data_IF_794117881171
#
_entry.id   IF_794117881171
#
_cell.length_a   1.000
_cell.length_b   1.000
_cell.length_c   1.000
_cell.angle_alpha   90.00
_cell.angle_beta   90.00
_cell.angle_gamma   90.00
#
_symmetry.space_group_name_H-M   'P 1'
#
loop_
_entity.id
_entity.type
_entity.pdbx_description
1 polymer ?
#
# COMPACT_ATOMS: atom_id res chain seq x y z
N UNK A 1 -25.24 39.05 -2.58
CA UNK A 1 -24.51 38.05 -1.95
C UNK A 1 -23.94 36.90 -2.53
N UNK A 2 -22.91 36.69 -2.56
CA UNK A 2 -22.01 36.02 -3.55
C UNK A 2 -22.24 34.80 -2.57
N UNK A 3 -22.85 33.73 -3.49
CA UNK A 3 -22.71 32.08 -2.89
C UNK A 3 -20.95 31.73 -2.79
N UNK A 4 -20.60 31.68 -1.58
CA UNK A 4 -19.62 30.93 -1.23
C UNK A 4 -19.57 29.34 -1.76
N UNK A 5 -18.63 29.76 -3.03
CA UNK A 5 -18.58 28.20 -3.89
C UNK A 5 -18.21 27.00 -2.97
N UNK A 6 -19.59 25.81 -2.62
CA UNK A 6 -18.64 24.90 -1.60
C UNK A 6 -17.50 24.28 -2.40
N UNK A 7 -16.21 24.60 -1.21
CA UNK A 7 -15.12 24.67 -1.86
C UNK A 7 -14.81 22.59 -2.00
N UNK A 8 -15.61 21.92 -1.76
CA UNK A 8 -15.54 20.59 -1.96
C UNK A 8 -16.70 20.15 -3.80
N UNK A 9 -17.41 20.97 -4.08
CA UNK A 9 -18.06 20.80 -4.92
C UNK A 9 -17.23 19.95 -6.13
N UNK A 10 -16.00 20.48 -6.31
CA UNK A 10 -15.49 19.38 -7.63
C UNK A 10 -15.02 18.08 -7.30
N UNK A 11 -14.92 18.20 -5.61
CA UNK A 11 -14.77 16.53 -5.45
C UNK A 11 -15.99 15.91 -5.33
N UNK A 12 -17.13 16.53 -5.32
CA UNK A 12 -18.23 15.72 -4.82
C UNK A 12 -19.05 15.60 -6.55
N UNK A 13 -18.70 16.37 -7.22
CA UNK A 13 -18.69 16.21 -8.92
C UNK A 13 -17.95 15.02 -9.42
N UNK A 14 -16.68 14.89 -9.16
CA UNK A 14 -15.83 13.77 -9.30
C UNK A 14 -16.55 11.79 -8.75
N UNK A 15 -17.05 12.40 -7.49
CA UNK A 15 -17.48 11.14 -6.78
C UNK A 15 -19.23 10.92 -7.14
N UNK A 16 -19.67 11.43 -8.09
CA UNK A 16 -20.64 11.83 -8.43
C UNK A 16 -20.75 10.94 -9.95
N UNK A 17 -19.56 11.45 -10.12
CA UNK A 17 -19.39 11.02 -11.76
C UNK A 17 -18.67 9.04 -11.99
N UNK A 18 -17.85 9.05 -10.58
CA UNK A 18 -17.47 7.32 -10.53
C UNK A 18 -18.96 6.75 -10.10
N UNK A 19 -19.89 7.00 -9.36
CA UNK A 19 -21.38 6.67 -8.77
C UNK A 19 -22.10 6.56 -10.24
N UNK A 20 -22.14 7.39 -11.12
CA UNK A 20 -23.34 7.06 -12.46
C UNK A 20 -21.92 5.98 -13.07
N UNK A 21 -21.10 5.88 -13.02
CA UNK A 21 -20.04 4.80 -14.14
C UNK A 21 -20.30 3.60 -13.52
N UNK A 22 -20.64 3.23 -12.30
CA UNK A 22 -20.45 2.41 -11.36
C UNK A 22 -22.40 1.46 -11.22
N UNK A 23 -23.29 2.77 -11.22
CA UNK A 23 -24.73 2.45 -12.01
C UNK A 23 -24.47 1.85 -13.55
N UNK A 24 -24.04 2.93 -14.22
CA UNK A 24 -24.04 2.50 -15.70
C UNK A 24 -23.48 0.71 -15.95
N UNK A 25 -22.67 0.20 -15.38
CA UNK A 25 -22.01 -1.01 -15.50
C UNK A 25 -22.72 -2.15 -14.80
N UNK A 26 -23.44 -1.63 -13.78
CA UNK A 26 -24.18 -2.47 -12.86
C UNK A 26 -25.49 -2.62 -13.97
N UNK A 27 -25.93 -1.52 -14.78
CA UNK A 27 -27.23 -1.70 -15.31
C UNK A 27 -26.49 -2.36 -16.61
N UNK A 28 -25.91 -2.48 -17.31
CA UNK A 28 -25.40 -3.00 -18.06
C UNK A 28 -25.46 -4.88 -17.44
N UNK A 29 -24.83 -5.02 -16.25
CA UNK A 29 -24.27 -6.19 -16.46
C UNK A 29 -25.95 -6.82 -15.88
N UNK A 30 -27.06 -6.29 -15.12
CA UNK A 30 -27.76 -6.35 -14.75
C UNK A 30 -28.86 -7.24 -15.84
N UNK A 31 -28.59 -6.66 -17.30
CA UNK A 31 -29.35 -6.73 -19.01
C UNK A 31 -28.37 -7.91 -19.41
N UNK A 32 -27.05 -7.96 -19.09
CA UNK A 32 -26.23 -9.50 -19.37
C UNK A 32 -26.57 -10.41 -18.66
N UNK A 33 -26.98 -10.60 -17.63
CA UNK A 33 -27.35 -11.38 -16.33
C UNK A 33 -29.03 -11.98 -16.65
N UNK A 34 -29.95 -10.90 -17.07
CA UNK A 34 -31.25 -11.23 -17.30
C UNK A 34 -31.07 -12.56 -18.34
N UNK A 35 -31.82 -13.62 -18.38
CA UNK A 35 -31.75 -14.70 -19.25
C UNK A 35 -32.05 -13.37 -20.61
N UNK A 36 -31.30 -13.76 -21.79
CA UNK A 36 -31.76 -13.10 -23.02
C UNK A 36 -32.94 -13.91 -23.64
N UNK A 37 -33.80 -13.76 -23.10
CA UNK A 37 -34.84 -14.80 -23.99
C UNK A 37 -35.28 -13.81 -25.32
N UNK A 38 -35.22 -15.32 -26.08
CA UNK A 38 -35.05 -15.17 -27.55
C UNK A 38 -35.20 -14.19 -28.62
N UNK A 39 -34.63 -13.73 -29.25
CA UNK A 39 -35.92 -12.82 -30.20
C UNK A 39 -35.09 -13.76 -31.68
N UNK A 40 -36.37 -14.08 -32.15
CA UNK A 40 -36.06 -15.27 -33.49
C UNK A 40 -35.45 -14.96 -34.48
N UNK A 41 -34.60 -15.38 -35.13
CA UNK A 41 -33.95 -15.53 -36.20
C UNK A 41 -34.86 -15.36 -37.81
N UNK A 42 -33.95 -14.80 -38.77
CA UNK A 42 -34.19 -14.90 -40.08
C UNK A 42 -33.23 -14.99 -41.11
N UNK A 43 -32.40 -16.03 -41.44
CA UNK A 43 -31.30 -16.69 -41.74
C UNK A 43 -30.97 -15.54 -43.47
N UNK A 44 -30.33 -14.84 -43.12
CA UNK A 44 -29.02 -14.08 -43.96
C UNK A 44 -28.18 -13.40 -43.34
N UNK A 45 -26.97 -13.63 -43.67
CA UNK A 45 -25.81 -13.19 -43.46
C UNK A 45 -24.57 -13.82 -42.08
N UNK A 46 -23.68 -13.86 -42.42
CA UNK A 46 -22.68 -14.80 -41.46
C UNK A 46 -21.47 -14.03 -40.44
N UNK A 47 -22.05 -14.52 -39.35
CA UNK A 47 -21.36 -13.58 -38.36
C UNK A 47 -20.96 -14.83 -36.92
N UNK A 48 -20.10 -15.24 -36.33
CA UNK A 48 -19.99 -16.63 -35.65
C UNK A 48 -20.82 -16.16 -34.38
N UNK A 49 -21.35 -17.43 -34.51
CA UNK A 49 -22.77 -17.76 -33.60
C UNK A 49 -21.72 -18.27 -32.46
N UNK A 50 -21.94 -17.11 -31.17
CA UNK A 50 -22.02 -17.24 -29.55
C UNK A 50 -22.95 -18.35 -29.53
N UNK A 51 -23.03 -19.60 -28.74
CA UNK A 51 -23.82 -19.82 -27.70
C UNK A 51 -24.47 -19.82 -26.76
N UNK A 52 -25.25 -18.72 -26.96
CA UNK A 52 -25.97 -18.31 -25.60
C UNK A 52 -26.20 -19.22 -24.67
N UNK A 53 -26.57 -20.71 -24.65
CA UNK A 53 -26.92 -21.72 -23.68
C UNK A 53 -25.65 -21.98 -23.15
N UNK A 54 -24.45 -21.37 -23.51
CA UNK A 54 -22.71 -21.73 -22.67
C UNK A 54 -22.43 -20.81 -21.98
N UNK A 55 -23.47 -19.63 -22.07
CA UNK A 55 -23.07 -18.94 -20.66
C UNK A 55 -23.97 -18.42 -19.95
N UNK A 56 -23.62 -19.17 -18.68
CA UNK A 56 -24.18 -19.43 -17.41
C UNK A 56 -24.24 -17.92 -16.98
N UNK A 57 -25.33 -17.20 -16.11
CA UNK A 57 -24.58 -15.98 -15.97
C UNK A 57 -23.63 -16.44 -14.28
N UNK A 58 -22.55 -14.92 -14.77
CA UNK A 58 -22.27 -15.22 -13.83
C UNK A 58 -22.86 -15.28 -12.46
N UNK A 59 -22.30 -15.81 -11.12
CA UNK A 59 -23.37 -15.92 -10.01
C UNK A 59 -22.94 -14.67 -9.02
N UNK A 60 -23.86 -14.16 -8.05
CA UNK A 60 -24.13 -12.99 -7.99
C UNK A 60 -22.76 -12.82 -6.67
N UNK A 61 -22.23 -13.43 -6.45
CA UNK A 61 -20.66 -13.40 -5.97
C UNK A 61 -19.97 -12.83 -6.49
N UNK A 62 -19.69 -12.98 -7.63
CA UNK A 62 -18.24 -12.69 -8.84
C UNK A 62 -18.42 -10.99 -8.94
N UNK A 63 -20.20 -10.68 -8.88
CA UNK A 63 -20.21 -9.43 -9.32
C UNK A 63 -20.50 -8.41 -7.78
N UNK A 64 -20.62 -8.80 -6.56
CA UNK A 64 -20.28 -8.76 -5.20
C UNK A 64 -17.87 -8.23 -5.87
N UNK A 65 -17.65 -9.19 -5.81
CA UNK A 65 -16.25 -9.02 -5.66
C UNK A 65 -15.77 -7.91 -7.05
N UNK A 66 -15.77 -7.79 -7.76
CA UNK A 66 -15.84 -6.83 -9.20
C UNK A 66 -16.20 -5.47 -8.10
N UNK A 67 -17.24 -4.84 -8.13
CA UNK A 67 -17.69 -3.90 -7.41
C UNK A 67 -17.19 -3.63 -6.34
N UNK A 68 -16.49 -4.72 -5.33
CA UNK A 68 -15.52 -4.43 -4.16
C UNK A 68 -14.51 -4.22 -4.66
N UNK A 69 -13.29 -4.50 -6.00
CA UNK A 69 -12.55 -3.81 -6.78
C UNK A 69 -12.85 -2.64 -7.34
N UNK A 70 -13.97 -2.45 -7.96
CA UNK A 70 -14.01 -1.16 -8.41
C UNK A 70 -13.72 -0.32 -7.23
N UNK A 71 -14.45 -0.40 -6.24
CA UNK A 71 -14.60 0.83 -5.35
C UNK A 71 -12.94 0.71 -4.61
N UNK A 72 -12.19 -0.20 -4.30
CA UNK A 72 -10.78 -0.29 -4.08
C UNK A 72 -9.69 0.48 -4.94
N UNK A 73 -10.04 0.63 -6.34
CA UNK A 73 -9.04 0.84 -7.17
C UNK A 73 -9.88 2.34 -7.79
N UNK A 74 -10.75 2.35 -7.24
CA UNK A 74 -11.39 3.77 -7.87
C UNK A 74 -11.42 3.75 -9.57
N UNK A 75 -12.29 2.48 -9.52
CA UNK A 75 -12.02 2.54 -11.51
C UNK A 75 -13.02 1.29 -11.61
N UNK A 76 -13.65 1.00 -12.61
CA UNK A 76 -14.58 0.24 -13.33
C UNK A 76 -13.62 -1.21 -14.03
N UNK A 77 -12.43 -0.41 -14.59
CA UNK A 77 -11.57 -1.11 -15.52
C UNK A 77 -10.42 -1.39 -14.68
N UNK A 78 -10.65 -2.09 -13.64
CA UNK A 78 -8.91 -2.28 -12.47
C UNK A 78 -8.19 -2.90 -12.51
N UNK A 79 -8.84 -3.81 -13.94
CA UNK A 79 -7.18 -4.81 -14.02
C UNK A 79 -5.90 -4.23 -14.74
N UNK A 80 -6.01 -3.35 -15.21
CA UNK A 80 -4.40 -2.89 -15.58
C UNK A 80 -3.48 -2.62 -14.30
N UNK A 81 -4.44 -1.85 -13.23
CA UNK A 81 -4.23 -1.00 -12.03
C UNK A 81 -3.42 -2.60 -11.18
N UNK A 82 -4.17 -3.44 -11.11
CA UNK A 82 -3.51 -4.55 -10.51
C UNK A 82 -2.05 -5.28 -10.81
N UNK A 83 -1.86 -4.84 -12.21
CA UNK A 83 -0.53 -5.69 -12.52
C UNK A 83 0.53 -4.89 -11.75
N UNK A 84 1.60 -5.82 -10.83
CA UNK A 84 2.73 -6.06 -9.99
C UNK A 84 3.90 -4.53 -10.91
N UNK A 85 4.10 -3.53 -10.68
CA UNK A 85 5.14 -2.85 -11.03
C UNK A 85 6.45 -3.43 -10.59
N UNK A 86 7.01 -4.24 -11.58
CA UNK A 86 8.45 -5.35 -11.31
C UNK A 86 8.93 -3.60 -11.45
N UNK A 87 10.11 -3.24 -10.48
CA UNK A 87 11.21 -2.41 -10.69
C UNK A 87 12.21 -3.30 -9.73
N UNK A 88 13.18 -3.31 -10.83
CA UNK A 88 14.27 -3.43 -9.95
C UNK A 88 15.34 -2.46 -10.24
N UNK A 89 15.41 -2.20 -8.84
CA UNK A 89 16.03 -0.73 -8.49
C UNK A 89 17.29 -1.16 -7.51
N UNK A 90 18.26 0.18 -8.29
CA UNK A 90 19.56 0.34 -7.93
C UNK A 90 19.55 0.39 -5.94
N UNK A 91 20.43 -0.05 -5.53
CA UNK A 91 20.85 0.66 -4.10
C UNK A 91 20.77 1.63 -4.10
N UNK A 92 20.57 2.72 -2.96
CA UNK A 92 21.28 3.69 -2.56
C UNK A 92 22.66 3.80 -2.71
N UNK A 93 23.18 5.03 -3.08
CA UNK A 93 24.40 4.93 -3.07
C UNK A 93 25.31 5.13 -1.66
N UNK A 94 25.12 4.75 -0.57
CA UNK A 94 25.46 4.97 0.97
C UNK A 94 25.99 3.44 0.74
N UNK A 95 25.25 2.38 0.19
CA UNK A 95 25.08 0.64 0.08
C UNK A 95 26.20 0.38 -0.79
N UNK A 96 26.82 1.47 -1.76
CA UNK A 96 28.09 1.43 -2.44
C UNK A 96 29.18 1.89 -1.94
N UNK A 97 29.00 2.68 -0.69
CA UNK A 97 30.40 2.91 -0.12
C UNK A 97 31.05 2.02 0.61
N UNK A 98 33.08 1.97 0.55
CA UNK A 98 33.11 0.88 1.08
C UNK A 98 32.93 1.04 2.74
N UNK A 99 32.77 -0.14 3.47
CA UNK A 99 32.53 -0.38 4.95
C UNK A 99 33.56 -0.29 5.76
N UNK A 100 34.68 0.03 5.37
CA UNK A 100 35.83 -0.24 6.42
C UNK A 100 35.83 1.13 7.48
N UNK A 101 35.72 2.07 6.66
CA UNK A 101 35.65 3.70 7.43
C UNK A 101 35.00 3.87 8.28
N UNK A 102 33.39 3.44 8.05
CA UNK A 102 32.30 3.36 8.55
C UNK A 102 32.29 2.32 10.03
N UNK A 103 32.75 1.34 9.45
CA UNK A 103 33.41 0.08 10.62
C UNK A 103 34.27 1.05 12.07
N UNK A 104 35.21 1.46 11.07
CA UNK A 104 36.45 2.04 12.39
C UNK A 104 35.92 2.93 13.15
N UNK A 105 34.90 3.65 12.51
CA UNK A 105 34.52 4.95 13.25
C UNK A 105 33.49 4.40 14.40
N UNK A 106 32.62 3.43 13.95
CA UNK A 106 31.96 2.65 14.77
C UNK A 106 32.88 1.96 16.58
N UNK A 107 33.83 1.19 15.55
CA UNK A 107 34.41 0.15 16.36
C UNK A 107 35.62 1.18 17.69
N UNK A 108 36.08 2.94 17.40
CA UNK A 108 36.30 3.74 18.18
C UNK A 108 35.08 4.12 19.19
N UNK A 109 33.89 4.26 19.03
CA UNK A 109 32.77 4.71 19.74
C UNK A 109 32.15 3.40 20.25
N UNK A 110 32.30 2.29 20.57
CA UNK A 110 32.01 1.41 21.53
C UNK A 110 33.36 0.59 22.56
N UNK A 111 33.37 0.86 23.24
CA UNK A 111 34.55 0.59 24.47
C UNK A 111 34.56 -0.92 24.48
N UNK A 112 33.71 -1.27 24.96
CA UNK A 112 33.15 -2.96 25.65
C UNK A 112 33.50 -3.38 24.65
N UNK A 113 33.19 -3.38 23.36
CA UNK A 113 33.02 -4.48 22.06
C UNK A 113 34.63 -4.59 21.49
N UNK A 114 35.56 -3.61 21.69
CA UNK A 114 36.65 -3.87 21.28
C UNK A 114 37.62 -4.48 22.11
N UNK A 115 37.12 -4.82 23.17
CA UNK A 115 38.03 -5.82 24.29
C UNK A 115 37.81 -7.25 24.18
N UNK A 116 37.09 -7.58 22.99
CA UNK A 116 36.50 -8.99 22.83
C UNK A 116 36.30 -9.50 21.54
N UNK A 117 37.59 -9.26 20.50
CA UNK A 117 37.67 -9.24 19.32
C UNK A 117 36.78 -10.29 18.45
N UNK A 118 37.24 -11.71 19.02
CA UNK A 118 36.77 -13.12 18.46
C UNK A 118 35.26 -13.01 18.77
N UNK A 119 34.91 -12.20 19.52
CA UNK A 119 33.13 -12.90 19.94
C UNK A 119 32.24 -11.70 19.23
N UNK A 120 32.68 -10.52 18.42
CA UNK A 120 32.01 -9.73 17.81
C UNK A 120 31.64 -9.84 16.69
N UNK A 121 31.15 -8.99 15.88
CA UNK A 121 30.54 -9.17 14.06
C UNK A 121 32.27 -9.03 14.01
N UNK A 122 32.52 -9.82 12.67
CA UNK A 122 33.54 -9.88 12.39
C UNK A 122 34.05 -8.89 11.40
N UNK A 123 35.41 -8.27 10.94
CA UNK A 123 35.65 -7.29 10.64
C UNK A 123 35.30 -7.00 9.08
N UNK A 124 35.10 -5.99 8.31
CA UNK A 124 35.16 -6.06 6.92
C UNK A 124 36.12 -6.84 6.10
N UNK A 125 36.35 -6.75 4.95
CA UNK A 125 37.00 -7.78 3.92
C UNK A 125 37.64 -6.66 3.32
N UNK A 126 38.92 -6.38 2.17
CA UNK A 126 39.13 -5.61 1.72
C UNK A 126 38.76 -5.21 1.11
N UNK A 127 38.33 -3.78 1.08
CA UNK A 127 36.83 -3.28 -0.72
C UNK A 127 36.08 -3.38 -0.32
N UNK A 128 35.47 -4.31 0.46
CA UNK A 128 34.19 -4.25 0.52
C UNK A 128 32.91 -3.53 0.90
N UNK A 129 32.13 -3.40 0.17
CA UNK A 129 30.79 -2.39 0.15
C UNK A 129 29.68 -2.38 1.91
N UNK A 130 29.42 -1.46 1.87
CA UNK A 130 28.34 -1.60 3.09
C UNK A 130 27.08 -2.80 2.45
N UNK A 131 26.47 -2.78 1.47
CA UNK A 131 25.67 -4.04 1.23
C UNK A 131 26.46 -5.41 1.17
N UNK A 132 27.36 -5.62 0.79
CA UNK A 132 28.32 -6.70 0.35
C UNK A 132 28.59 -7.43 1.87
N UNK A 133 28.82 -6.12 3.28
CA UNK A 133 29.38 -6.28 4.63
C UNK A 133 27.82 -7.08 5.03
N UNK A 134 26.54 -6.28 4.82
CA UNK A 134 25.51 -6.46 5.57
C UNK A 134 24.45 -7.61 5.32
N UNK A 135 24.66 -8.47 4.13
CA UNK A 135 24.38 -9.16 3.42
C UNK A 135 25.84 -10.37 3.76
N UNK A 136 26.79 -10.34 4.15
CA UNK A 136 28.09 -11.34 4.59
C UNK A 136 27.50 -11.57 6.27
N UNK A 137 26.70 -10.35 7.29
CA UNK A 137 27.09 -10.78 8.62
C UNK A 137 25.60 -11.70 8.52
N UNK A 138 24.27 -11.01 7.66
CA UNK A 138 23.34 -12.04 7.69
C UNK A 138 23.24 -13.44 6.80
N UNK A 139 24.52 -13.82 6.28
CA UNK A 139 24.58 -14.82 5.69
C UNK A 139 25.11 -15.96 7.05
N UNK A 140 26.10 -15.20 7.72
CA UNK A 140 26.78 -15.74 9.11
C UNK A 140 25.64 -16.02 9.84
N UNK A 141 24.28 -15.34 10.46
CA UNK A 141 23.50 -15.45 11.48
C UNK A 141 22.76 -16.31 10.86
N UNK A 142 22.46 -17.16 9.80
CA UNK A 142 21.53 -18.24 8.60
C UNK A 142 22.33 -19.56 8.72
N UNK A 143 23.36 -19.62 8.67
CA UNK A 143 24.39 -20.28 8.00
C UNK A 143 25.20 -20.87 9.23
N UNK A 144 25.66 -20.28 9.93
CA UNK A 144 26.71 -20.31 10.89
C UNK A 144 25.72 -20.58 12.39
N UNK A 145 24.34 -20.36 12.18
CA UNK A 145 23.40 -20.21 13.44
C UNK A 145 24.26 -19.40 14.72
N UNK A 146 25.01 -18.25 14.70
CA UNK A 146 25.36 -17.43 15.66
C UNK A 146 24.24 -16.85 16.36
N UNK A 147 24.63 -17.01 17.72
CA UNK A 147 23.55 -17.03 19.00
C UNK A 147 24.78 -16.56 20.09
N UNK A 148 25.91 -16.15 19.57
CA UNK A 148 26.45 -15.21 21.22
C UNK A 148 25.89 -13.77 21.19
N UNK A 149 26.30 -14.05 22.59
CA UNK A 149 25.45 -12.57 23.01
C UNK A 149 26.03 -11.14 22.69
N UNK A 150 27.63 -11.68 22.61
CA UNK A 150 28.50 -10.55 22.48
C UNK A 150 28.20 -10.23 20.70
N UNK A 151 28.11 -11.05 20.31
CA UNK A 151 27.78 -10.87 18.74
C UNK A 151 26.54 -10.57 17.93
N UNK A 152 25.45 -10.60 19.10
CA UNK A 152 24.28 -10.02 18.89
C UNK A 152 24.25 -8.57 19.29
N UNK A 153 24.93 -8.23 20.53
CA UNK A 153 24.87 -7.14 20.99
C UNK A 153 25.87 -6.26 20.12
N UNK A 154 26.95 -6.66 19.24
CA UNK A 154 27.89 -5.75 18.68
C UNK A 154 27.04 -5.87 17.16
N UNK A 155 26.26 -6.13 16.75
CA UNK A 155 25.53 -6.44 15.27
C UNK A 155 24.28 -4.85 16.02
N UNK A 156 23.58 -5.24 17.32
CA UNK A 156 22.45 -4.14 17.21
C UNK A 156 23.26 -2.86 17.48
N UNK A 157 24.81 -2.63 18.12
CA UNK A 157 25.25 -1.84 18.18
C UNK A 157 26.06 -0.89 16.84
N UNK A 158 25.83 -1.56 16.56
CA UNK A 158 26.74 -1.37 14.85
C UNK A 158 25.53 -0.81 13.81
N UNK A 159 24.10 -1.45 13.43
CA UNK A 159 23.51 -1.45 12.62
C UNK A 159 22.78 0.02 13.88
N UNK A 160 22.88 0.37 14.65
CA UNK A 160 22.39 1.30 15.32
C UNK A 160 22.91 2.63 14.76
N UNK A 161 24.07 2.10 15.06
CA UNK A 161 25.26 3.21 14.32
C UNK A 161 25.05 3.44 12.93
N UNK A 162 24.80 2.95 11.93
CA UNK A 162 24.53 3.02 10.47
C UNK A 162 23.03 3.36 10.76
N UNK A 163 22.35 3.56 11.33
CA UNK A 163 20.85 4.21 11.22
C UNK A 163 21.50 5.66 11.75
N UNK A 164 21.83 5.69 12.59
CA UNK A 164 22.56 7.05 12.84
C UNK A 164 23.08 7.92 11.88
N UNK A 165 23.86 7.21 11.27
CA UNK A 165 24.81 8.05 9.70
C UNK A 165 23.69 8.53 8.95
N UNK A 166 23.12 7.66 8.42
CA UNK A 166 21.90 7.44 7.76
C UNK A 166 20.32 8.36 8.38
N UNK A 167 20.20 9.06 9.48
CA UNK A 167 19.11 9.21 10.02
C UNK A 167 18.33 10.13 9.04
N UNK A 168 18.95 11.15 8.27
CA UNK A 168 18.12 11.92 6.94
C UNK A 168 18.15 12.09 6.02
N UNK A 169 18.41 10.13 5.77
CA UNK A 169 18.45 9.53 4.51
C UNK A 169 17.42 8.22 4.66
N UNK A 170 15.96 8.38 4.39
CA UNK A 170 14.56 7.59 4.63
C UNK A 170 15.06 6.47 4.09
N UNK A 171 15.56 6.50 2.54
CA UNK A 171 15.95 5.30 1.55
C UNK A 171 17.58 4.44 2.52
N UNK A 172 18.22 4.78 2.61
CA UNK A 172 18.76 4.08 3.60
C UNK A 172 18.39 3.12 4.37
N UNK A 173 17.99 3.72 5.34
CA UNK A 173 16.96 3.58 6.42
C UNK A 173 16.14 2.25 6.23
N UNK A 174 15.43 2.11 5.52
CA UNK A 174 14.62 1.53 4.58
C UNK A 174 15.23 0.04 4.05
N UNK A 175 16.24 0.73 3.46
CA UNK A 175 17.31 -0.98 3.27
C UNK A 175 17.83 -1.65 4.10
N UNK A 176 18.33 -1.01 5.20
CA UNK A 176 19.13 -1.35 6.62
C UNK A 176 17.71 -1.78 7.67
N UNK A 177 16.63 -1.68 7.78
CA UNK A 177 15.59 -1.93 7.94
C UNK A 177 14.86 -3.31 6.84
N UNK A 178 15.00 -3.59 6.05
CA UNK A 178 15.00 -4.85 5.18
C UNK A 178 15.92 -5.88 5.46
N UNK A 179 16.92 -5.94 5.77
CA UNK A 179 18.03 -6.78 6.08
C UNK A 179 18.31 -7.07 7.89
N UNK A 180 18.25 -5.62 8.13
CA UNK A 180 18.19 -6.49 9.68
C UNK A 180 17.23 -4.74 10.52
N UNK A 181 15.97 -5.61 10.99
CA UNK A 181 14.88 -4.61 11.36
C UNK A 181 15.51 -4.06 12.85
N UNK A 182 14.59 -2.70 13.18
CA UNK A 182 14.91 -2.66 14.63
C UNK A 182 15.10 -3.11 16.00
N UNK A 183 13.87 -4.02 15.66
CA UNK A 183 13.81 -5.09 16.38
C UNK A 183 14.03 -6.19 15.70
N UNK A 184 15.13 -7.11 16.25
CA UNK A 184 15.59 -7.94 15.46
C UNK A 184 15.28 -9.10 16.19
N UNK A 185 14.13 -10.11 15.85
CA UNK A 185 13.66 -11.28 16.62
C UNK A 185 13.59 -12.25 15.66
N UNK A 186 14.06 -13.32 16.05
CA UNK A 186 14.26 -14.72 15.88
C UNK A 186 13.46 -15.30 15.12
N UNK A 187 13.07 -15.76 14.05
CA UNK A 187 11.73 -17.20 13.92
C UNK A 187 12.60 -18.13 12.79
N UNK A 188 12.46 -19.41 13.07
CA UNK A 188 13.35 -20.32 12.53
C UNK A 188 14.99 -19.80 11.79
N UNK A 189 15.90 -19.74 12.49
CA UNK A 189 17.28 -19.33 12.78
C UNK A 189 17.11 -17.74 11.53
N UNK A 190 16.03 -17.42 11.32
CA UNK A 190 16.38 -16.10 10.62
C UNK A 190 15.55 -14.89 11.11
N UNK A 191 16.08 -13.21 11.39
CA UNK A 191 15.72 -12.66 11.33
C UNK A 191 14.33 -11.95 10.76
N UNK A 192 13.55 -11.66 11.30
CA UNK A 192 11.91 -11.64 11.07
C UNK A 192 11.49 -10.66 11.62
N UNK A 193 11.29 -9.89 10.83
CA UNK A 193 10.23 -7.95 11.25
C UNK A 193 8.76 -8.82 11.76
N UNK A 194 8.45 -8.64 12.92
CA UNK A 194 7.41 -8.68 13.51
C UNK A 194 6.32 -7.50 12.69
N UNK A 195 5.71 -8.11 12.35
CA UNK A 195 3.73 -7.21 12.07
C UNK A 195 3.11 -7.10 13.26
N UNK A 196 2.93 -5.83 13.65
CA UNK A 196 2.11 -5.67 14.66
C UNK A 196 0.12 -5.95 13.74
N UNK A 197 -0.43 -6.78 14.80
CA UNK A 197 -1.88 -7.41 14.11
C UNK A 197 -2.51 -6.66 13.74
N UNK A 198 -2.10 -5.57 13.71
CA UNK A 198 -2.97 -4.01 13.35
C UNK A 198 -2.64 -3.85 12.15
N UNK A 199 -1.57 -4.33 11.26
CA UNK A 199 -0.71 -4.40 10.35
C UNK A 199 -1.39 -5.45 8.88
N UNK A 200 -2.18 -6.54 9.62
CA UNK A 200 -3.00 -7.86 9.18
C UNK A 200 -3.83 -6.87 7.80
N UNK A 201 -3.64 -7.68 6.53
CA UNK A 201 -4.71 -6.97 5.71
C UNK A 201 -5.83 -7.68 6.04
N UNK A 202 -7.29 -7.31 5.54
CA UNK A 202 -8.63 -7.64 5.69
C UNK A 202 -8.96 -7.41 4.68
N UNK A 203 -10.36 -8.41 4.15
CA UNK A 203 -11.36 -8.75 2.98
C UNK A 203 -11.27 -7.47 2.29
N UNK A 204 -11.65 -7.95 0.77
CA UNK A 204 -12.36 -6.68 -0.02
C UNK A 204 -13.39 -6.27 0.00
N UNK A 205 -14.16 -6.84 0.46
CA UNK A 205 -15.60 -6.75 0.71
C UNK A 205 -15.71 -5.24 2.29
N UNK A 206 -15.26 -5.79 3.56
CA UNK A 206 -15.02 -4.65 4.27
C UNK A 206 -14.01 -3.48 3.89
N UNK A 207 -13.26 -3.50 3.30
CA UNK A 207 -12.72 -2.85 2.57
C UNK A 207 -13.57 -1.98 1.98
N UNK A 208 -13.66 -2.41 0.55
CA UNK A 208 -14.85 -1.53 -0.28
C UNK A 208 -16.22 -0.50 0.88
N UNK A 209 -16.91 -1.77 1.69
CA UNK A 209 -17.47 -0.60 2.17
C UNK A 209 -17.34 0.41 3.09
N UNK A 210 -15.78 0.08 3.95
CA UNK A 210 -15.35 1.34 4.45
C UNK A 210 -15.29 2.82 3.36
N UNK A 211 -14.93 2.36 2.24
CA UNK A 211 -14.36 3.39 1.10
C UNK A 211 -16.28 3.79 0.98
N UNK A 212 -17.29 3.26 0.66
CA UNK A 212 -18.76 3.52 0.19
C UNK A 212 -19.22 4.34 1.79
N UNK A 213 -18.60 4.04 2.74
CA UNK A 213 -18.97 4.88 3.84
C UNK A 213 -18.23 6.48 3.34
N UNK A 214 -17.00 6.32 3.54
CA UNK A 214 -16.07 7.17 3.34
C UNK A 214 -17.07 8.36 2.26
N UNK A 215 -16.93 8.05 1.35
CA UNK A 215 -17.94 8.59 0.35
C UNK A 215 -19.36 9.04 0.76
N UNK A 216 -20.34 8.53 1.05
CA UNK A 216 -21.31 9.36 1.68
C UNK A 216 -21.08 10.19 2.64
N UNK A 217 -20.04 10.32 3.82
CA UNK A 217 -19.68 11.19 4.21
C UNK A 217 -19.17 12.35 3.75
N UNK A 218 -18.89 12.44 2.71
CA UNK A 218 -18.07 13.49 1.74
C UNK A 218 -19.40 13.91 1.02
N UNK A 219 -20.69 13.62 0.32
CA UNK A 219 -21.34 13.73 -0.21
C UNK A 219 -22.50 14.01 0.19
N UNK A 220 -22.76 13.37 1.65
CA UNK A 220 -24.40 14.14 2.60
C UNK A 220 -23.64 13.87 3.86
N UNK A 221 -22.61 14.17 4.37
CA UNK A 221 -21.79 14.35 5.86
C UNK A 221 -21.99 15.80 6.23
N UNK A 222 -22.09 15.72 7.35
CA UNK A 222 -22.38 17.48 8.13
C UNK A 222 -21.12 17.91 7.63
N UNK A 223 -21.28 19.46 7.16
CA UNK A 223 -20.49 20.03 6.28
C UNK A 223 -19.29 20.29 7.17
N UNK A 224 -18.85 20.74 8.11
CA UNK A 224 -17.95 20.82 8.89
C UNK A 224 -17.07 19.79 9.09
N UNK A 225 -17.37 17.93 8.69
CA UNK A 225 -16.89 17.22 8.19
C UNK A 225 -16.55 16.63 6.92
N UNK A 226 -16.76 17.22 5.81
CA UNK A 226 -17.13 16.93 4.69
C UNK A 226 -15.37 16.44 4.02
N UNK A 227 -14.98 17.68 4.49
CA UNK A 227 -13.80 18.02 4.16
C UNK A 227 -12.66 16.35 4.38
N UNK A 228 -12.51 16.35 6.18
CA UNK A 228 -11.69 15.59 6.61
C UNK A 228 -12.10 13.89 5.88
N UNK A 229 -14.08 14.21 5.20
CA UNK A 229 -14.29 12.61 5.07
C UNK A 229 -13.07 13.05 3.71
N UNK A 230 -13.06 13.34 2.68
CA UNK A 230 -12.69 13.50 1.37
C UNK A 230 -11.47 13.57 1.46
N UNK A 231 -10.18 13.82 2.33
CA UNK A 231 -9.04 13.81 2.04
C UNK A 231 -8.89 12.76 2.87
N UNK A 232 -9.65 11.86 4.16
CA UNK A 232 -9.50 10.39 4.44
C UNK A 232 -9.68 9.44 3.69
N UNK A 233 -10.71 9.84 2.61
CA UNK A 233 -11.40 8.44 1.52
C UNK A 233 -10.07 8.69 -0.02
N UNK A 234 -9.39 10.06 -0.22
CA UNK A 234 -8.03 10.35 -0.71
C UNK A 234 -6.86 9.51 -0.51
N UNK A 235 -6.88 9.73 1.01
CA UNK A 235 -5.50 8.73 1.79
C UNK A 235 -5.64 7.15 2.08
N UNK A 236 -7.32 7.09 2.05
CA UNK A 236 -7.79 5.09 1.92
C UNK A 236 -7.07 4.83 0.61
N UNK A 237 -7.50 5.25 -0.67
CA UNK A 237 -7.36 4.93 -1.38
C UNK A 237 -5.53 5.15 -2.38
N UNK A 238 -5.00 5.93 -1.50
CA UNK A 238 -3.34 5.91 -1.90
C UNK A 238 -2.93 4.78 -1.11
N UNK A 239 -3.28 4.36 0.42
CA UNK A 239 -2.69 3.57 1.22
C UNK A 239 -2.80 2.04 0.32
N UNK A 240 -4.52 2.13 -0.52
CA UNK A 240 -4.71 0.75 -0.94
C UNK A 240 -4.00 0.74 -2.13
N UNK A 241 -3.63 1.34 -2.96
CA UNK A 241 -3.11 1.21 -4.42
C UNK A 241 -1.50 1.12 -3.67
N UNK A 242 -0.73 2.03 -3.00
CA UNK A 242 0.14 1.14 -2.35
C UNK A 242 0.54 -0.37 -1.92
N UNK A 243 -0.15 -0.80 -0.97
CA UNK A 243 -0.43 -1.98 -0.70
C UNK A 243 -0.41 -2.96 -1.82
N UNK A 244 -1.34 -2.65 -2.85
CA UNK A 244 -1.49 -3.47 -3.97
C UNK A 244 -0.07 -3.76 -4.69
N UNK A 245 0.56 -2.30 -5.06
CA UNK A 245 2.18 -2.44 -5.45
C UNK A 245 2.96 -3.29 -4.10
N UNK A 246 2.68 -2.90 -3.41
CA UNK A 246 3.48 -3.73 -2.26
C UNK A 246 5.03 -2.78 -2.10
N UNK A 247 4.64 -1.06 -2.28
CA UNK A 247 5.88 -0.30 -2.12
C UNK A 247 5.92 -0.50 -0.26
N UNK A 248 7.26 0.12 0.24
CA UNK A 248 7.65 -0.30 1.42
C UNK A 248 7.56 1.21 1.45
N UNK A 249 6.65 1.76 2.42
CA UNK A 249 6.62 2.91 2.94
C UNK A 249 6.12 3.64 3.88
N UNK A 250 6.15 4.77 4.62
CA UNK A 250 5.59 5.12 5.59
C UNK A 250 4.54 5.85 5.55
N UNK A 251 3.13 5.95 6.72
CA UNK A 251 1.85 6.66 6.42
C UNK A 251 2.22 8.06 6.15
N UNK A 252 3.17 8.84 6.72
CA UNK A 252 3.60 10.10 6.65
C UNK A 252 4.02 10.33 5.27
N UNK A 253 4.76 9.82 4.47
CA UNK A 253 5.13 9.88 3.27
C UNK A 253 4.05 9.90 2.35
N UNK A 254 3.03 9.26 2.36
CA UNK A 254 1.88 9.25 1.58
C UNK A 254 1.16 10.15 1.80
N UNK A 255 0.63 10.77 3.34
CA UNK A 255 0.41 11.50 3.41
C UNK A 255 0.84 13.25 3.48
N UNK A 256 2.03 13.39 2.62
CA UNK A 256 3.11 14.68 2.51
C UNK A 256 2.99 14.20 0.80
N UNK A 257 2.35 14.10 0.46
CA UNK A 257 2.54 13.85 -1.10
C UNK A 257 2.23 15.20 -1.69
N UNK A 258 3.07 15.73 -2.90
CA UNK A 258 2.99 17.29 -3.28
C UNK A 258 2.37 16.90 -4.28
N UNK A 259 1.71 18.08 -4.80
CA UNK A 259 0.17 18.11 -5.88
C UNK A 259 1.46 17.97 -7.36
N UNK A 260 2.49 18.17 -7.20
CA UNK A 260 3.22 17.80 -9.06
C UNK A 260 3.72 16.11 -8.64
N UNK A 261 3.01 15.27 -7.74
CA UNK A 261 3.54 14.11 -8.38
C UNK A 261 2.23 13.81 -8.49
N UNK A 262 1.10 14.24 -8.34
CA UNK A 262 -0.07 13.88 -9.47
C UNK A 262 -0.02 14.11 -10.71
N UNK A 263 -0.02 13.18 -11.78
CA UNK A 263 0.81 13.31 -13.25
C UNK A 263 -0.05 12.87 -14.27
N UNK A 264 -0.24 13.23 -15.12
CA UNK A 264 -1.13 12.77 -16.78
C UNK A 264 -0.10 12.82 -17.56
N UNK A 265 0.09 11.06 -17.90
CA UNK A 265 1.27 10.91 -19.39
C UNK A 265 0.02 10.40 -20.54
N UNK A 266 -0.30 10.92 -21.69
CA UNK A 266 -1.08 10.91 -22.76
C UNK A 266 0.03 10.02 -23.46
N UNK A 267 -0.67 8.69 -23.63
CA UNK A 267 -0.16 7.38 -24.31
C UNK A 267 -1.10 7.34 -25.15
N UNK A 268 -0.47 6.70 -26.39
CA UNK A 268 -1.64 6.08 -27.68
C UNK A 268 -2.59 4.80 -27.40
N UNK A 269 -1.72 3.99 -26.54
CA UNK A 269 -2.29 2.61 -25.96
C UNK A 269 -3.48 2.32 -24.85
N UNK A 270 -4.24 1.92 -25.56
CA UNK A 270 -5.21 1.78 -24.63
C UNK A 270 -5.22 0.81 -23.60
N UNK A 271 -3.71 -0.12 -23.30
CA UNK A 271 -3.86 -0.48 -22.09
C UNK A 271 -2.92 -0.63 -21.61
N UNK A 272 -2.51 0.70 -21.31
CA UNK A 272 -1.32 1.27 -20.49
C UNK A 272 -2.16 2.82 -19.61
N UNK A 273 -1.67 2.69 -18.32
CA UNK A 273 -1.93 3.63 -17.38
C UNK A 273 -1.66 4.62 -17.82
N UNK A 274 -2.52 5.70 -18.14
CA UNK A 274 -2.24 7.51 -18.29
C UNK A 274 -2.03 8.08 -16.60
N UNK A 275 -2.67 7.81 -16.14
CA UNK A 275 -2.43 8.67 -14.73
C UNK A 275 -1.80 7.83 -13.40
N UNK A 276 -0.65 8.73 -13.23
CA UNK A 276 0.46 8.13 -12.31
C UNK A 276 0.41 8.89 -11.28
N UNK A 277 0.48 8.64 -9.96
CA UNK A 277 1.31 9.01 -8.91
C UNK A 277 2.76 8.97 -8.33
N UNK A 278 3.50 9.98 -8.11
CA UNK A 278 5.23 9.76 -7.87
C UNK A 278 4.84 9.84 -6.33
N UNK A 279 5.28 8.30 -5.73
CA UNK A 279 5.37 8.02 -4.41
C UNK A 279 6.65 7.94 -3.89
N UNK A 280 6.60 8.53 -2.87
CA UNK A 280 8.15 8.35 -2.24
C UNK A 280 8.16 7.21 -0.90
N UNK A 281 9.18 6.69 -1.42
CA UNK A 281 9.30 5.42 -0.68
C UNK A 281 10.47 4.72 0.26
N UNK A 282 10.63 4.01 0.97
CA UNK A 282 12.17 3.40 1.66
C UNK A 282 12.82 3.18 0.40
N UNK A 283 12.78 3.20 -0.94
CA UNK A 283 13.46 3.07 -1.55
C UNK A 283 13.84 4.03 -3.15
N UNK A 284 13.60 5.42 -2.66
CA UNK A 284 13.13 6.64 -3.49
C UNK A 284 11.68 6.81 -4.14
N UNK A 285 11.92 7.55 -5.27
CA UNK A 285 10.78 7.72 -5.74
C UNK A 285 10.01 6.95 -6.84
N UNK A 286 8.91 6.47 -6.58
CA UNK A 286 8.00 5.43 -8.10
C UNK A 286 7.00 6.44 -8.38
N UNK A 287 7.10 6.01 -9.30
CA UNK A 287 5.68 5.71 -10.35
C UNK A 287 4.68 5.58 -10.19
N UNK A 288 3.52 5.32 -9.63
CA UNK A 288 2.31 4.40 -9.62
C UNK A 288 1.14 4.50 -10.38
N UNK A 289 0.75 3.66 -11.00
CA UNK A 289 -0.43 3.74 -11.92
C UNK A 289 -1.82 4.01 -11.01
N UNK A 290 -2.94 5.14 -11.08
CA UNK A 290 -3.96 5.27 -10.52
C UNK A 290 -5.11 5.32 -11.39
N UNK A 291 -5.59 5.45 -10.85
CA UNK A 291 -7.28 5.36 -11.75
C UNK A 291 -7.10 7.06 -12.00
N UNK A 292 -8.15 7.43 -12.81
CA UNK A 292 -8.36 8.79 -13.85
C UNK A 292 -9.12 9.38 -12.66
N UNK A 293 -10.28 8.20 -12.07
CA UNK A 293 -11.07 9.33 -10.85
C UNK A 293 -10.04 9.25 -10.21
N UNK A 294 -9.31 8.70 -9.39
CA UNK A 294 -8.35 8.87 -7.99
C UNK A 294 -7.38 10.21 -8.46
N UNK A 295 -6.92 10.52 -9.81
CA UNK A 295 -6.20 11.37 -10.26
C UNK A 295 -6.65 12.43 -10.16
N UNK A 296 -8.09 12.80 -10.80
CA UNK A 296 -9.35 13.83 -10.52
C UNK A 296 -9.54 14.52 -9.29
N UNK A 297 -9.80 13.18 -8.44
CA UNK A 297 -10.77 13.70 -7.07
C UNK A 297 -9.16 13.68 -6.19
N UNK A 298 -7.98 13.46 -6.23
CA UNK A 298 -6.79 14.14 -5.74
C UNK A 298 -6.41 15.78 -5.88
N UNK A 299 -6.38 15.87 -7.58
CA UNK A 299 -6.59 17.05 -7.70
C UNK A 299 -7.88 18.41 -7.07
N UNK A 300 -8.91 17.77 -7.00
CA UNK A 300 -9.94 18.20 -7.07
C UNK A 300 -9.99 18.69 -5.47
N UNK A 301 -9.45 17.61 -4.36
CA UNK A 301 -9.54 18.36 -2.94
C UNK A 301 -8.92 19.88 -2.64
N UNK A 302 -9.96 20.40 -1.53
CA UNK A 302 -9.35 22.12 -1.25
C UNK A 302 -8.01 21.72 -0.73
N UNK A 303 -7.57 22.79 -1.09
CA UNK A 303 -5.96 22.81 -0.75
C UNK A 303 -5.65 24.61 0.03
N UNK A 304 -5.76 23.86 1.08
CA UNK A 304 -5.40 24.75 1.97
C UNK A 304 -3.65 25.11 2.65
N UNK A 305 -3.68 24.60 1.97
CA UNK A 305 -1.54 24.24 2.17
C UNK A 305 -1.17 23.58 0.65
N UNK A 306 -0.44 24.75 -0.05
CA UNK A 306 -0.23 24.23 -1.24
C UNK A 306 1.35 23.18 -1.12
N UNK A 307 1.68 23.31 -0.36
CA UNK A 307 2.95 21.99 -0.61
C UNK A 307 2.42 20.85 -0.54
N UNK A 308 1.01 20.67 0.17
CA UNK A 308 0.92 19.14 0.30
C UNK A 308 -0.92 18.64 -0.74
N UNK A 309 -1.51 17.19 -0.71
CA UNK A 309 -2.49 17.67 -1.10
C UNK A 309 -3.24 17.21 0.04
N UNK A 310 -3.19 16.93 1.13
CA UNK A 310 -3.45 16.42 2.33
C UNK A 310 -2.94 17.56 3.14
N UNK A 311 -4.50 18.75 3.39
CA UNK A 311 -4.02 19.85 4.42
C UNK A 311 -4.04 19.54 6.46
N UNK A 312 -5.10 18.12 6.35
CA UNK A 312 -5.99 17.93 7.25
C UNK A 312 -4.79 17.46 8.48
N UNK A 313 -4.17 17.24 9.72
CA UNK A 313 -3.75 16.52 10.29
C UNK A 313 -4.06 14.95 10.30
N UNK A 314 -3.24 13.86 10.14
CA UNK A 314 -3.16 12.67 10.17
C UNK A 314 -3.80 12.11 11.12
N UNK A 315 -4.07 12.76 12.40
CA UNK A 315 -4.79 12.68 13.44
C UNK A 315 -6.45 12.97 13.48
N UNK A 316 -6.84 13.59 12.35
CA UNK A 316 -8.03 14.20 11.87
C UNK A 316 -8.44 13.09 11.23
N UNK A 317 -7.96 13.08 10.55
CA UNK A 317 -8.18 11.77 9.26
C UNK A 317 -8.28 10.29 9.82
N UNK A 318 -7.40 10.60 10.60
CA UNK A 318 -7.69 8.74 11.51
C UNK A 318 -8.89 8.92 11.78
N UNK A 319 -9.31 9.80 13.24
CA UNK A 319 -10.70 10.14 13.66
C UNK A 319 -11.99 9.49 12.62
N UNK A 320 -11.60 10.26 11.49
CA UNK A 320 -12.79 10.21 9.93
C UNK A 320 -12.68 8.63 10.11
N UNK A 321 -11.57 8.44 9.57
CA UNK A 321 -11.30 6.77 8.90
C UNK A 321 -12.51 5.66 9.77
N UNK A 322 -12.18 5.69 11.50
CA UNK A 322 -12.36 5.17 12.41
C UNK A 322 -13.95 5.24 12.86
N UNK A 323 -14.62 6.48 12.38
CA UNK A 323 -15.87 6.67 12.37
C UNK A 323 -16.48 5.56 10.96
N UNK A 324 -15.91 5.46 9.75
CA UNK A 324 -16.54 5.09 8.90
C UNK A 324 -16.51 3.27 9.33
N UNK A 325 -15.23 2.60 10.11
CA UNK A 325 -14.91 1.54 10.07
C UNK A 325 -16.33 1.41 11.18
N UNK A 326 -16.67 2.44 12.24
CA UNK A 326 -17.65 2.08 13.40
C UNK A 326 -19.07 1.85 12.55
N UNK A 327 -18.94 2.73 11.51
CA UNK A 327 -20.10 2.57 10.90
C UNK A 327 -20.39 1.10 9.89
N UNK A 328 -19.46 0.64 9.99
CA UNK A 328 -19.48 -0.46 8.89
C UNK A 328 -20.01 -1.99 9.18
N UNK A 329 -20.48 -2.72 9.00
CA UNK A 329 -21.37 -4.29 9.31
C UNK A 329 -20.17 -4.94 9.21
N UNK A 330 -19.25 -4.86 8.31
CA UNK A 330 -18.29 -5.87 7.87
C UNK A 330 -17.05 -5.84 8.48
N UNK A 331 -16.82 -4.77 9.68
CA UNK A 331 -15.68 -4.67 9.96
C UNK A 331 -15.60 -4.95 11.78
N UNK A 332 -16.97 -5.33 11.97
CA UNK A 332 -16.87 -5.52 13.45
C UNK A 332 -16.29 -6.54 14.05
N UNK A 333 -15.60 -8.02 13.61
CA UNK A 333 -14.62 -8.86 13.96
C UNK A 333 -13.90 -8.65 13.35
N UNK A 334 -13.24 -7.57 12.53
CA UNK A 334 -11.69 -7.79 11.90
C UNK A 334 -11.25 -7.00 13.22
N UNK A 335 -11.24 -6.71 14.45
CA UNK A 335 -10.34 -5.51 15.05
C UNK A 335 -9.76 -4.01 14.67
N UNK A 336 -8.70 -4.03 15.36
CA UNK A 336 -8.56 -2.75 14.86
C UNK A 336 -7.57 -2.38 13.72
N UNK A 337 -8.61 -1.73 12.88
CA UNK A 337 -8.37 -1.33 11.57
C UNK A 337 -7.59 0.28 11.08
N UNK A 338 -6.80 0.58 10.55
CA UNK A 338 -6.09 1.82 9.91
C UNK A 338 -5.58 1.93 9.06
N UNK A 339 -4.92 3.10 8.40
CA UNK A 339 -4.45 3.22 7.13
C UNK A 339 -3.59 2.62 7.20
N UNK A 340 -2.40 1.96 8.05
CA UNK A 340 -1.19 1.23 7.83
C UNK A 340 -2.11 0.08 7.84
N UNK A 341 -3.19 -0.62 8.24
CA UNK A 341 -3.66 -2.14 7.75
C UNK A 341 -3.94 -2.29 6.14
N UNK A 342 -4.77 -0.59 5.73
CA UNK A 342 -5.06 -0.37 3.94
C UNK A 342 -4.06 -0.58 2.87
N UNK A 343 -2.47 -0.51 4.02
CA UNK A 343 -1.01 -0.51 3.06
C UNK A 343 -0.59 -1.49 2.65
N UNK A 344 -1.38 -2.67 3.37
CA UNK A 344 -1.48 -4.38 2.93
C UNK A 344 -2.56 -4.58 1.81
N UNK A 345 -1.78 -5.89 0.90
CA UNK A 345 -2.92 -6.20 0.04
C UNK A 345 -4.12 -6.42 0.53
N UNK A 346 -5.61 -6.37 0.06
CA UNK A 346 -6.54 -7.18 0.75
C UNK A 346 -6.96 -8.29 0.27
N UNK A 347 -7.55 -9.57 0.65
CA UNK A 347 -7.55 -11.03 0.43
C UNK A 347 -9.15 -10.80 0.12
N UNK A 348 -9.11 -12.38 -0.45
CA UNK A 348 -10.78 -12.49 -0.85
C UNK A 348 -11.49 -13.00 0.61
N UNK A 349 -10.84 -13.77 1.40
CA UNK A 349 -11.47 -14.50 2.52
C UNK A 349 -12.33 -13.75 3.60
N UNK A 350 -13.37 -13.70 3.08
CA UNK A 350 -14.37 -13.08 3.86
C UNK A 350 -14.82 -12.91 5.09
N UNK A 351 -14.52 -12.03 6.09
CA UNK A 351 -15.13 -11.41 7.43
C UNK A 351 -13.70 -12.08 8.21
N UNK A 352 -12.39 -11.87 7.70
CA UNK A 352 -11.39 -12.48 8.32
C UNK A 352 -10.24 -11.53 8.10
N UNK A 353 -9.12 -11.81 9.17
CA UNK A 353 -8.14 -10.60 8.86
C UNK A 353 -7.38 -11.77 8.20
N UNK A 354 -6.13 -11.93 7.29
CA UNK A 354 -5.11 -12.81 7.04
C UNK A 354 -4.58 -12.47 8.38
N UNK A 355 -4.80 -13.94 9.40
CA UNK A 355 -3.81 -14.40 10.50
C UNK A 355 -2.72 -14.81 9.26
N UNK A 356 -1.51 -14.00 9.47
CA UNK A 356 -0.18 -14.83 8.96
C UNK A 356 0.25 -15.64 9.34
N UNK A 357 1.33 -16.67 8.55
CA UNK A 357 1.83 -17.97 9.37
C UNK A 357 1.87 -18.32 11.25
N UNK A 358 1.82 -17.31 11.93
CA UNK A 358 2.13 -17.51 13.00
C UNK A 358 1.20 -18.67 13.97
N UNK A 359 -0.25 -18.64 13.32
CA UNK A 359 -1.23 -19.45 14.08
C UNK A 359 -1.70 -20.69 13.38
N UNK A 360 -1.32 -20.76 12.11
CA UNK A 360 -1.70 -22.37 11.18
C UNK A 360 -0.64 -23.42 11.27
N UNK A 361 0.43 -22.86 12.29
CA UNK A 361 1.78 -24.23 12.07
C UNK A 361 1.57 -24.70 13.73
N UNK A 362 0.93 -24.21 14.25
CA UNK A 362 0.62 -24.99 15.99
C UNK A 362 -0.55 -26.03 16.15
N UNK A 363 -1.10 -26.28 14.42
CA UNK A 363 -1.76 -27.75 14.81
C UNK A 363 -1.60 -28.12 13.77
N UNK A 364 -0.76 -28.91 14.03
CA UNK A 364 -0.05 -30.37 12.57
C UNK A 364 0.67 -31.29 13.97
N UNK A 365 0.01 -32.24 13.93
CA UNK A 365 0.93 -33.57 14.77
C UNK A 365 2.12 -34.02 14.77
#
# INVERSE_FOLDING_TARGET
>A
MNSAHDPLEKVKEVLRDFLKDIEEIQSIHKNMSAPQMAVAFTVADRMPIFDAATFSPAPDSAWEKENAYTWIYGATRYHPLMRRIGSPRPHPSFYSELIQPLFKKWLGKVLDVQNIPNYRIPDPLGGERVHEYLTRLQSILIHQKERRKIWWHSLRSFTKFLRDQARNQIEQLGELDAIFPEDMTLYFDTIIRKVPITLYPIDIWATADILKILAHFVLEGRPNSQESAAQALGLAWICLGNGNARFMTRLELLHEIHPSSVKEVKQDDMFTPNHWLNIRTLFGKIDAPISKTLHDYLLALPKTNPHYIFSQPLRTLRRTLDRAIAASDQTKDLGKITFLTLMHQCHEGRGQRFKGYSDRLIDTP
#
